data_IF_324653362542
#
_entry.id   IF_324653362542
#
_cell.length_a   1.000
_cell.length_b   1.000
_cell.length_c   1.000
_cell.angle_alpha   90.00
_cell.angle_beta   90.00
_cell.angle_gamma   90.00
#
_symmetry.space_group_name_H-M   'P 1'
#
loop_
_entity.id
_entity.type
_entity.pdbx_description
1 polymer ?
#
# COMPACT_ATOMS: atom_id res chain seq x y z
N UNK A 1 6.98 11.24 -7.26
CA UNK A 1 6.62 10.22 -8.27
C UNK A 1 5.25 8.99 -7.56
N UNK A 2 4.88 8.50 -7.73
CA UNK A 2 3.73 7.26 -7.41
C UNK A 2 2.87 7.12 -8.45
N UNK A 3 2.53 5.18 -7.77
CA UNK A 3 1.87 4.90 -9.18
C UNK A 3 0.46 4.49 -8.39
N UNK A 4 -0.79 4.32 -9.11
CA UNK A 4 -2.21 4.33 -8.51
C UNK A 4 -2.86 3.04 -8.78
N UNK A 5 -3.12 2.15 -7.95
CA UNK A 5 -3.53 1.02 -7.64
C UNK A 5 -5.03 0.30 -6.97
N UNK A 6 -5.52 -0.49 -7.00
CA UNK A 6 -6.58 -0.84 -6.58
C UNK A 6 -6.31 -2.58 -5.61
N UNK A 7 -6.38 -2.76 -4.61
CA UNK A 7 -6.18 -3.83 -3.80
C UNK A 7 -7.27 -4.54 -3.64
N UNK A 8 -7.60 -5.39 -4.09
CA UNK A 8 -9.02 -6.48 -3.76
C UNK A 8 -8.61 -7.54 -3.59
N UNK A 9 -9.78 -7.81 -2.18
CA UNK A 9 -9.91 -8.61 -1.31
C UNK A 9 -10.60 -9.91 -1.31
N UNK A 10 -10.26 -11.00 -1.66
CA UNK A 10 -11.04 -12.08 -2.30
C UNK A 10 -10.85 -13.23 -1.09
N UNK A 11 -11.82 -14.01 -0.72
CA UNK A 11 -12.09 -14.78 0.45
C UNK A 11 -12.21 -16.43 -0.73
N UNK A 12 -10.97 -17.16 0.12
CA UNK A 12 -11.27 -18.48 -0.96
C UNK A 12 -12.72 -19.31 -0.08
N UNK A 13 -13.60 -19.64 -0.57
CA UNK A 13 -14.54 -20.89 -0.17
C UNK A 13 -14.05 -21.60 0.20
N UNK A 14 -14.66 -22.14 1.45
CA UNK A 14 -14.04 -22.76 2.41
C UNK A 14 -13.21 -23.06 3.39
N UNK A 15 -11.93 -22.45 3.25
CA UNK A 15 -11.08 -22.19 3.79
C UNK A 15 -10.90 -21.02 4.91
N UNK A 16 -11.33 -20.26 4.48
CA UNK A 16 -11.43 -19.12 5.73
C UNK A 16 -10.24 -18.04 5.69
N UNK A 17 -9.61 -18.15 4.61
CA UNK A 17 -8.42 -17.35 3.76
C UNK A 17 -8.81 -16.47 3.26
N UNK A 18 -8.09 -14.74 3.48
CA UNK A 18 -8.52 -13.97 2.44
C UNK A 18 -6.87 -13.90 1.52
N UNK A 19 -6.83 -13.55 0.31
CA UNK A 19 -6.14 -13.36 -0.35
C UNK A 19 -6.31 -11.93 -1.10
N UNK A 20 -5.10 -10.93 -1.56
CA UNK A 20 -4.91 -9.57 -1.28
C UNK A 20 -4.42 -10.19 -3.28
N UNK A 21 -5.45 -9.13 -4.45
CA UNK A 21 -4.62 -9.15 -5.71
C UNK A 21 -4.90 -7.38 -5.95
N UNK A 22 -3.20 -7.45 -6.59
CA UNK A 22 -3.04 -6.05 -7.40
C UNK A 22 -3.56 -6.16 -8.68
N UNK A 23 -4.58 -6.28 -9.13
CA UNK A 23 -4.97 -5.85 -10.55
C UNK A 23 -4.12 -5.26 -11.47
N UNK A 24 -4.31 -3.97 -11.79
CA UNK A 24 -4.22 -2.71 -12.29
C UNK A 24 -3.32 -1.48 -11.81
N UNK A 25 -2.42 -1.26 -12.20
CA UNK A 25 -1.40 -0.46 -11.55
C UNK A 25 -1.11 0.37 -12.64
N UNK A 26 -1.38 2.02 -12.91
CA UNK A 26 -1.07 3.09 -13.41
C UNK A 26 -0.16 4.02 -12.92
N UNK A 27 0.92 4.34 -13.69
CA UNK A 27 1.57 5.36 -13.22
C UNK A 27 2.75 5.24 -14.02
N UNK A 28 3.79 5.86 -13.24
CA UNK A 28 4.14 6.69 -12.15
C UNK A 28 3.42 8.25 -12.24
N UNK A 29 2.76 8.73 -11.26
CA UNK A 29 2.68 9.88 -11.65
C UNK A 29 3.41 10.74 -11.00
N UNK A 30 3.65 12.11 -11.57
CA UNK A 30 4.62 13.01 -11.02
C UNK A 30 4.37 14.41 -11.09
N UNK A 31 4.49 15.60 -10.07
CA UNK A 31 4.47 16.42 -10.13
C UNK A 31 5.27 17.46 -11.51
N UNK A 32 4.81 18.50 -11.97
CA UNK A 32 5.20 19.18 -13.09
C UNK A 32 6.21 20.45 -12.60
N UNK A 33 6.74 19.85 -11.50
CA UNK A 33 7.65 20.99 -10.74
C UNK A 33 8.73 21.01 -11.37
N UNK A 34 9.63 22.27 -11.60
CA UNK A 34 11.08 21.80 -12.21
C UNK A 34 12.19 21.51 -11.27
N UNK A 35 12.59 20.35 -11.29
CA UNK A 35 14.34 19.70 -10.43
C UNK A 35 15.39 20.25 -11.36
N UNK A 36 15.88 21.87 -10.84
CA UNK A 36 17.34 22.16 -11.77
C UNK A 36 18.37 21.06 -10.45
N UNK A 37 19.25 21.20 -10.93
CA UNK A 37 19.83 20.71 -9.93
C UNK A 37 20.11 18.65 -9.88
N UNK A 38 19.04 18.30 -9.49
CA UNK A 38 18.25 17.24 -9.34
C UNK A 38 18.95 16.20 -10.53
N UNK A 39 19.68 14.99 -9.91
CA UNK A 39 19.83 13.66 -11.00
C UNK A 39 19.52 12.83 -10.49
N UNK A 40 19.00 11.98 -11.93
CA UNK A 40 18.29 10.82 -11.29
C UNK A 40 18.53 10.08 -10.64
N UNK A 41 17.77 9.58 -9.53
CA UNK A 41 18.14 8.45 -8.39
C UNK A 41 16.99 7.27 -8.70
N UNK A 42 17.30 6.10 -8.74
CA UNK A 42 16.56 4.79 -8.00
C UNK A 42 15.79 4.95 -7.12
N UNK A 43 14.54 4.90 -7.36
CA UNK A 43 13.44 5.19 -5.75
C UNK A 43 12.15 4.24 -5.80
N UNK A 44 12.10 3.73 -4.72
CA UNK A 44 10.88 2.59 -4.34
C UNK A 44 9.72 3.47 -5.13
N UNK A 45 8.91 3.45 -5.65
CA UNK A 45 7.67 4.52 -6.62
C UNK A 45 6.27 3.61 -5.82
N UNK A 46 5.96 4.28 -4.45
CA UNK A 46 4.96 3.30 -3.58
C UNK A 46 3.27 3.67 -4.54
N UNK A 47 2.46 2.38 -4.50
CA UNK A 47 0.90 2.28 -5.21
C UNK A 47 0.52 2.71 -4.30
N UNK A 48 -0.38 4.17 -4.60
CA UNK A 48 -1.35 4.50 -3.59
C UNK A 48 -2.66 4.37 -3.89
N UNK A 49 -3.59 3.99 -2.85
CA UNK A 49 -4.85 3.50 -3.33
C UNK A 49 -5.43 2.90 -1.94
N UNK A 50 -6.95 2.33 -2.10
CA UNK A 50 -7.50 1.96 -0.80
C UNK A 50 -7.41 0.26 -1.30
N UNK A 51 -7.02 -0.42 0.21
CA UNK A 51 -7.05 -1.48 0.35
C UNK A 51 -5.27 -1.89 0.82
N UNK A 52 -4.67 -1.20 0.91
CA UNK A 52 -3.61 -1.69 1.37
C UNK A 52 -2.93 -1.62 3.02
N UNK A 53 -3.86 -0.90 3.62
CA UNK A 53 -3.87 -0.88 5.28
C UNK A 53 -4.58 -2.36 5.64
N UNK A 54 -3.96 -3.19 6.38
CA UNK A 54 -4.62 -4.25 6.71
C UNK A 54 -4.21 -4.84 8.40
N UNK A 55 -5.22 -5.10 9.00
CA UNK A 55 -4.97 -5.88 10.38
C UNK A 55 -4.03 -7.04 10.35
N UNK A 56 -3.20 -6.56 11.40
CA UNK A 56 -2.27 -7.31 12.00
C UNK A 56 -2.81 -8.35 12.69
N UNK A 57 -2.31 -10.06 12.16
CA UNK A 57 -3.07 -10.76 12.69
C UNK A 57 -1.82 -12.07 12.08
N UNK A 58 -1.31 -12.33 13.01
CA UNK A 58 0.04 -13.20 13.38
C UNK A 58 -0.61 -14.40 13.16
N UNK A 59 -1.57 -14.87 13.20
CA UNK A 59 -2.22 -16.63 13.28
C UNK A 59 -2.08 -16.65 12.12
N UNK A 60 -2.35 -15.55 10.82
CA UNK A 60 -2.86 -16.27 9.72
C UNK A 60 -1.62 -15.58 8.53
N UNK A 61 -1.22 -16.05 7.50
CA UNK A 61 -0.55 -15.54 6.38
C UNK A 61 -1.57 -14.65 5.56
N UNK A 62 -0.81 -13.31 5.01
CA UNK A 62 -1.13 -12.54 3.93
C UNK A 62 -0.13 -12.63 2.63
N UNK A 63 -1.53 -13.40 1.65
CA UNK A 63 -1.21 -13.70 0.46
C UNK A 63 -1.39 -12.63 -0.63
N UNK A 64 -0.54 -12.14 -1.53
CA UNK A 64 -0.73 -11.21 -2.22
C UNK A 64 0.10 -11.42 -3.73
N UNK A 65 -1.07 -11.34 -4.61
CA UNK A 65 -0.89 -11.10 -6.16
C UNK A 65 -0.49 -10.22 -6.57
N UNK A 66 0.92 -9.69 -7.30
CA UNK A 66 1.34 -8.69 -7.73
C UNK A 66 1.84 -9.06 -9.15
N UNK A 67 1.50 -8.39 -10.15
CA UNK A 67 2.41 -8.21 -11.58
C UNK A 67 3.77 -8.13 -11.36
N UNK A 68 4.26 -8.99 -12.25
CA UNK A 68 5.68 -9.58 -12.45
C UNK A 68 7.16 -8.39 -12.35
N UNK A 69 6.13 -7.42 -12.27
CA UNK A 69 7.18 -5.97 -12.64
C UNK A 69 6.83 -5.07 -11.18
N UNK A 70 6.45 -5.37 -10.05
CA UNK A 70 5.65 -5.40 -8.76
C UNK A 70 6.31 -5.58 -8.07
N UNK A 71 7.12 -5.16 -6.94
CA UNK A 71 7.54 -5.52 -5.73
C UNK A 71 7.17 -5.26 -4.74
N UNK A 72 6.71 -6.11 -4.04
CA UNK A 72 5.97 -6.28 -2.14
C UNK A 72 6.60 -5.88 -1.61
N UNK A 73 6.66 -4.74 -0.44
CA UNK A 73 6.94 -4.40 0.72
C UNK A 73 6.00 -4.07 1.61
N UNK A 74 6.55 -4.03 2.73
CA UNK A 74 5.01 -3.76 4.07
C UNK A 74 5.64 -3.07 5.39
N UNK A 75 5.18 -2.73 6.09
CA UNK A 75 5.35 -1.76 7.04
C UNK A 75 4.64 -1.95 7.95
N UNK A 76 4.75 -2.11 9.76
CA UNK A 76 4.05 -2.45 10.50
C UNK A 76 3.58 -1.36 11.25
N UNK A 77 2.21 -1.06 11.54
CA UNK A 77 2.00 0.45 12.46
C UNK A 77 1.45 -0.35 13.65
N UNK A 78 2.27 0.55 14.63
CA UNK A 78 1.55 -0.07 16.18
C UNK A 78 0.87 1.78 16.55
N UNK A 79 -0.45 1.47 17.38
CA UNK A 79 -0.53 2.92 17.96
C UNK A 79 -0.32 2.93 19.06
N UNK A 80 -0.03 4.41 18.88
CA UNK A 80 0.49 4.94 20.62
C UNK A 80 -0.95 4.62 21.71
N UNK A 81 -0.12 4.30 22.53
CA UNK A 81 -1.64 3.87 24.09
C UNK A 81 -2.02 5.31 24.15
N UNK A 82 -1.96 6.33 23.93
CA UNK A 82 -2.70 7.94 23.94
C UNK A 82 -4.17 8.24 22.96
N UNK A 83 -4.94 8.55 23.20
CA UNK A 83 -5.79 9.01 22.37
C UNK A 83 -6.28 10.45 23.08
N UNK A 84 -5.97 11.18 22.28
CA UNK A 84 -5.79 12.85 22.69
C UNK A 84 -7.78 12.98 22.07
N UNK A 85 -8.10 13.96 23.29
CA UNK A 85 -9.61 14.79 22.65
C UNK A 85 -9.54 15.78 21.52
N UNK A 86 -10.35 16.31 20.72
CA UNK A 86 -10.25 17.18 20.10
C UNK A 86 -10.73 18.29 20.54
N UNK A 87 -10.11 19.30 20.56
CA UNK A 87 -10.36 21.12 20.97
C UNK A 87 -11.68 21.15 20.53
N UNK A 88 -13.18 21.20 21.13
CA UNK A 88 -14.20 22.18 20.09
C UNK A 88 -13.83 23.88 19.96
N UNK A 89 -13.49 24.67 18.78
CA UNK A 89 -13.56 25.43 18.52
C UNK A 89 -14.49 26.71 19.55
#
# INVERSE_FOLDING_TARGET
QEARGRGHVYHSQGCGYSYYRLDKVSGPMSTMMACPGQKKEQRFIPVVGEGFLLRYNSKLPIVVYAPKDVEVRYRIWSASEKVEKAVSE
#
